data_IF_545823559365
#
_entry.id   IF_545823559365
#
_cell.length_a   1.000
_cell.length_b   1.000
_cell.length_c   1.000
_cell.angle_alpha   90.00
_cell.angle_beta   90.00
_cell.angle_gamma   90.00
#
_symmetry.space_group_name_H-M   'P 1'
#
loop_
_entity.id
_entity.type
_entity.pdbx_description
1 polymer ?
#
# COMPACT_ATOMS: atom_id res chain seq x y z
N UNK A 1 -33.03 -17.72 -2.80
CA UNK A 1 -32.43 -16.73 -3.04
C UNK A 1 -31.37 -16.20 -1.68
N UNK A 2 -30.42 -16.57 -1.33
CA UNK A 2 -29.59 -15.94 0.03
C UNK A 2 -28.51 -15.00 -0.42
N UNK A 3 -29.21 -14.06 0.39
CA UNK A 3 -28.77 -12.43 -0.48
C UNK A 3 -26.97 -12.45 -0.29
N UNK A 4 -26.57 -12.21 -1.33
CA UNK A 4 -25.43 -11.42 -1.61
C UNK A 4 -25.04 -10.47 -0.38
N UNK A 5 -24.15 -10.87 0.21
CA UNK A 5 -23.70 -10.16 1.58
C UNK A 5 -22.12 -9.59 0.54
N UNK A 6 -22.05 -8.51 -0.16
CA UNK A 6 -21.00 -7.78 -0.61
C UNK A 6 -19.98 -7.21 0.28
N UNK A 7 -18.99 -8.11 0.70
CA UNK A 7 -18.04 -7.70 1.97
C UNK A 7 -17.37 -6.38 0.99
N UNK A 8 -17.74 -5.12 0.44
CA UNK A 8 -16.43 -4.21 0.37
C UNK A 8 -15.58 -4.14 1.32
N UNK A 9 -14.91 -4.81 1.16
CA UNK A 9 -13.13 -4.96 1.80
C UNK A 9 -12.80 -3.41 0.96
N UNK A 10 -12.91 -2.08 1.31
CA UNK A 10 -12.34 -0.85 1.02
C UNK A 10 -11.08 -0.77 0.33
N UNK A 11 -10.60 -0.90 -0.42
CA UNK A 11 -9.15 -1.22 -1.22
C UNK A 11 -8.91 0.52 -1.24
N UNK A 12 -8.49 1.43 -0.55
CA UNK A 12 -7.79 2.61 -0.64
C UNK A 12 -6.52 2.21 -1.46
N UNK A 13 -6.92 2.53 -2.58
CA UNK A 13 -5.70 1.86 -3.40
C UNK A 13 -4.37 3.40 -3.43
N UNK A 14 -3.64 2.91 -2.71
CA UNK A 14 -2.29 3.69 -2.59
C UNK A 14 -1.57 2.94 -3.31
N UNK A 15 -0.80 3.34 -4.78
CA UNK A 15 0.04 3.35 -5.84
C UNK A 15 1.26 3.46 -5.21
N UNK A 16 2.08 2.71 -5.21
CA UNK A 16 3.28 2.70 -4.87
C UNK A 16 4.51 2.02 -5.83
N UNK A 17 5.51 2.13 -6.06
CA UNK A 17 6.55 2.09 -6.97
C UNK A 17 7.15 0.94 -6.29
N UNK A 18 7.32 -0.45 -6.77
CA UNK A 18 7.81 -1.49 -6.29
C UNK A 18 9.41 -1.74 -7.64
N UNK A 19 10.74 -1.49 -6.42
CA UNK A 19 11.80 -1.27 -7.17
C UNK A 19 11.92 -2.21 -7.74
N UNK A 20 11.55 -3.82 -7.21
CA UNK A 20 11.56 -5.28 -7.47
C UNK A 20 10.87 -5.53 -8.60
N UNK A 21 9.40 -5.31 -8.84
CA UNK A 21 9.11 -5.32 -10.13
C UNK A 21 9.30 -4.70 -11.02
N UNK A 22 9.52 -3.04 -10.68
CA UNK A 22 10.29 -1.42 -11.52
C UNK A 22 8.72 -1.22 -12.21
N UNK A 23 7.78 -1.48 -11.84
CA UNK A 23 5.79 -0.58 -11.66
C UNK A 23 5.77 -0.40 -10.65
N UNK A 24 4.84 0.44 -11.03
CA UNK A 24 3.66 1.17 -10.01
C UNK A 24 2.72 0.02 -9.87
N UNK A 25 2.20 -0.22 -8.49
CA UNK A 25 1.31 -1.13 -8.24
C UNK A 25 0.83 -0.68 -7.21
N UNK A 26 -0.61 -1.36 -7.06
CA UNK A 26 -1.24 -1.00 -5.92
C UNK A 26 -0.29 -1.84 -4.56
N UNK A 27 -0.46 -0.88 -3.19
CA UNK A 27 0.19 -1.63 -2.00
C UNK A 27 -1.02 -2.32 -1.41
N UNK A 28 -0.86 -3.39 -1.05
CA UNK A 28 -1.16 -4.14 0.31
C UNK A 28 -0.68 -3.55 1.45
N UNK A 29 -1.84 -3.41 2.38
CA UNK A 29 -1.87 -2.91 3.87
C UNK A 29 -0.95 -1.62 4.16
N UNK A 30 -1.39 -0.53 3.15
CA UNK A 30 -0.90 0.47 3.23
C UNK A 30 -0.66 1.57 4.92
N UNK A 31 -0.11 1.66 5.19
CA UNK A 31 0.32 1.87 6.69
C UNK A 31 1.09 3.24 6.47
N UNK A 32 0.45 4.15 7.07
CA UNK A 32 1.45 5.57 7.37
C UNK A 32 2.08 5.01 8.61
N UNK A 33 3.79 5.50 8.03
CA UNK A 33 4.54 5.47 9.45
C UNK A 33 5.17 6.59 9.53
N UNK A 34 5.70 7.66 10.37
CA UNK A 34 6.62 8.33 10.29
C UNK A 34 7.96 7.71 10.84
N UNK A 35 9.36 8.45 10.19
CA UNK A 35 10.37 7.78 10.15
C UNK A 35 10.69 8.12 11.10
N UNK A 36 12.43 7.98 11.70
CA UNK A 36 13.07 8.84 12.63
C UNK A 36 13.63 10.36 12.48
N UNK A 37 13.02 10.40 11.47
CA UNK A 37 13.44 11.59 10.60
C UNK A 37 12.52 12.85 10.56
N UNK A 38 11.23 12.33 11.41
CA UNK A 38 10.38 13.44 11.53
C UNK A 38 9.51 13.51 10.27
N UNK A 39 9.36 12.53 9.30
CA UNK A 39 8.87 13.15 8.01
C UNK A 39 8.18 11.19 7.48
N UNK A 40 6.70 12.06 7.54
CA UNK A 40 5.52 11.37 7.11
C UNK A 40 5.90 9.95 6.20
N UNK A 41 6.13 8.72 5.89
CA UNK A 41 6.44 8.05 4.97
C UNK A 41 4.97 7.35 4.36
N UNK A 42 4.77 6.62 3.70
CA UNK A 42 3.23 5.41 3.52
C UNK A 42 4.12 3.98 3.35
N UNK A 43 4.05 3.10 4.09
CA UNK A 43 4.56 1.62 4.22
C UNK A 43 3.59 0.95 3.37
N UNK A 44 4.12 -0.58 2.65
CA UNK A 44 2.33 -1.04 2.10
C UNK A 44 3.78 -2.35 1.97
N UNK A 45 3.17 -3.01 1.25
CA UNK A 45 3.38 -4.57 0.53
C UNK A 45 2.96 -4.57 -0.62
N UNK A 46 4.06 -5.45 -1.25
CA UNK A 46 3.51 -5.39 -2.53
C UNK A 46 3.30 -6.81 -2.98
N UNK A 47 1.77 -6.91 -3.44
CA UNK A 47 1.13 -8.34 -3.64
C UNK A 47 1.56 -9.34 -4.68
N UNK A 48 2.35 -9.00 -5.59
CA UNK A 48 3.24 -9.31 -6.54
C UNK A 48 4.54 -10.31 -5.88
N UNK A 49 5.69 -9.51 -5.08
CA UNK A 49 6.59 -10.19 -4.93
C UNK A 49 6.67 -10.13 -3.00
N UNK A 50 5.69 -9.93 -2.51
CA UNK A 50 5.60 -9.59 -0.92
C UNK A 50 6.93 -8.17 -0.30
N UNK A 51 7.17 -8.30 -1.66
CA UNK A 51 8.63 -7.15 -0.46
C UNK A 51 7.81 -5.97 0.11
N UNK A 52 8.33 -5.15 1.26
CA UNK A 52 7.71 -4.43 2.15
C UNK A 52 8.40 -2.85 0.73
N UNK A 53 6.91 -2.16 0.12
CA UNK A 53 7.25 -0.80 -0.25
C UNK A 53 7.19 0.03 0.68
N UNK A 54 8.28 1.13 0.31
CA UNK A 54 7.77 2.80 1.06
C UNK A 54 7.25 3.79 -0.04
N UNK A 55 6.61 4.83 0.01
CA UNK A 55 6.47 5.83 -0.68
C UNK A 55 6.63 6.88 0.64
N UNK A 56 7.48 7.46 0.59
CA UNK A 56 7.93 9.09 0.95
C UNK A 56 7.00 9.50 0.38
N UNK A 57 6.22 10.16 1.39
CA UNK A 57 4.99 11.09 1.29
C UNK A 57 6.09 12.65 1.21
N UNK A 58 5.37 13.60 0.23
CA UNK A 58 6.21 15.18 0.20
C UNK A 58 5.47 15.45 1.85
N UNK A 59 6.45 16.10 2.65
CA UNK A 59 6.15 17.01 3.61
C UNK A 59 4.89 18.03 3.36
#
# INVERSE_FOLDING_TARGET
MRLVILGKDGESSMEAYCVKCKSKKEMKDAKAVTMKNGKPATQGVCPTCGTKMFKIGKA
#
